data_IF_732689918644
#
_entry.id   IF_732689918644
#
_cell.length_a   1.000
_cell.length_b   1.000
_cell.length_c   1.000
_cell.angle_alpha   90.00
_cell.angle_beta   90.00
_cell.angle_gamma   90.00
#
_symmetry.space_group_name_H-M   'P 1'
#
loop_
_entity.id
_entity.type
_entity.pdbx_description
1 polymer ?
#
# COMPACT_ATOMS: atom_id res chain seq x y z
N UNK A 1 -8.68 -13.59 2.15
CA UNK A 1 -7.26 -12.58 1.85
C UNK A 1 -6.77 -13.44 0.25
N UNK A 2 -6.92 -15.10 0.91
CA UNK A 2 -6.86 -15.26 -0.46
C UNK A 2 -6.95 -15.14 -1.71
N UNK A 3 -8.39 -15.05 -2.04
CA UNK A 3 -8.90 -14.79 -3.46
C UNK A 3 -8.35 -13.39 -4.13
N UNK A 4 -8.00 -12.85 -3.03
CA UNK A 4 -7.44 -11.69 -3.56
C UNK A 4 -5.93 -11.54 -4.38
N UNK A 5 -5.28 -12.36 -3.23
CA UNK A 5 -4.31 -12.76 -4.13
C UNK A 5 -4.23 -13.60 -5.23
N UNK A 6 -5.01 -14.35 -6.09
CA UNK A 6 -5.47 -15.11 -7.32
C UNK A 6 -5.42 -13.99 -8.26
N UNK A 7 -6.73 -12.83 -8.23
CA UNK A 7 -7.21 -11.66 -8.50
C UNK A 7 -6.02 -10.56 -8.98
N UNK A 8 -5.27 -10.39 -7.97
CA UNK A 8 -3.89 -9.44 -7.90
C UNK A 8 -2.84 -10.55 -8.84
N UNK A 9 -2.74 -11.59 -8.77
CA UNK A 9 -1.52 -12.36 -9.56
C UNK A 9 -2.08 -12.77 -11.26
N UNK A 10 -3.38 -12.81 -11.25
CA UNK A 10 -4.09 -13.09 -12.08
C UNK A 10 -3.59 -11.78 -12.95
N UNK A 11 -4.28 -10.14 -12.36
CA UNK A 11 -3.85 -8.83 -12.85
C UNK A 11 -2.12 -8.63 -13.28
N UNK A 12 -1.50 -9.32 -12.56
CA UNK A 12 0.33 -8.84 -12.48
C UNK A 12 0.85 -10.15 -13.46
N UNK A 13 0.49 -11.39 -14.30
CA UNK A 13 0.47 -12.89 -14.78
C UNK A 13 1.63 -12.61 -15.71
N UNK A 14 2.21 -11.50 -16.33
CA UNK A 14 3.17 -11.34 -17.51
C UNK A 14 4.08 -9.97 -17.39
N UNK A 15 4.19 -8.93 -16.37
CA UNK A 15 4.78 -7.86 -16.61
C UNK A 15 5.41 -7.64 -15.31
N UNK A 16 4.92 -8.67 -14.02
CA UNK A 16 6.12 -8.11 -12.63
C UNK A 16 7.38 -8.54 -12.54
N UNK A 17 8.38 -7.79 -12.53
CA UNK A 17 9.27 -8.23 -11.64
C UNK A 17 9.44 -8.11 -10.01
N UNK A 18 8.41 -8.85 -9.86
CA UNK A 18 8.12 -9.39 -8.76
C UNK A 18 7.49 -10.54 -8.39
N UNK A 19 7.40 -11.17 -9.16
CA UNK A 19 6.96 -12.76 -9.15
C UNK A 19 6.96 -13.20 -8.01
N UNK A 20 8.65 -13.54 -7.51
CA UNK A 20 8.79 -14.52 -6.69
C UNK A 20 8.43 -14.02 -5.17
N UNK A 21 8.97 -13.13 -4.94
CA UNK A 21 7.73 -12.01 -3.79
C UNK A 21 6.40 -12.35 -3.64
N UNK A 22 5.73 -12.16 -4.40
CA UNK A 22 3.91 -12.31 -4.85
C UNK A 22 3.94 -13.88 -4.57
N UNK A 23 4.39 -14.66 -5.08
CA UNK A 23 4.31 -16.68 -4.47
C UNK A 23 4.51 -16.58 -3.51
N UNK A 24 5.66 -15.36 -2.66
CA UNK A 24 6.46 -16.12 -1.63
C UNK A 24 5.00 -15.44 -0.55
N UNK A 25 4.56 -13.86 -0.41
CA UNK A 25 2.80 -13.53 0.34
C UNK A 25 1.73 -14.43 0.18
N UNK A 26 1.91 -14.71 -0.96
CA UNK A 26 0.85 -15.94 -0.71
C UNK A 26 0.59 -17.11 -0.15
N UNK A 27 2.07 -18.00 -0.04
CA UNK A 27 2.19 -18.73 1.19
C UNK A 27 2.09 -18.11 2.12
N UNK A 28 2.53 -17.07 2.26
CA UNK A 28 2.65 -16.56 3.87
C UNK A 28 1.15 -16.51 4.09
N UNK A 29 0.20 -15.45 3.97
CA UNK A 29 -0.69 -15.73 3.97
C UNK A 29 -1.82 -16.65 4.24
N UNK A 30 -1.51 -17.62 3.09
CA UNK A 30 -2.13 -19.13 3.53
C UNK A 30 -1.85 -19.67 4.51
N UNK A 31 -0.66 -19.96 5.27
CA UNK A 31 0.12 -20.88 6.01
C UNK A 31 0.05 -19.69 7.40
N UNK A 32 -0.50 -18.27 7.30
CA UNK A 32 -0.95 -17.68 8.72
C UNK A 32 -2.41 -16.96 8.97
N UNK A 33 -2.97 -17.97 8.15
CA UNK A 33 -4.33 -17.39 8.67
C UNK A 33 -4.77 -15.93 8.80
N UNK A 34 -4.41 -15.14 8.10
CA UNK A 34 -4.37 -13.55 8.19
C UNK A 34 -5.89 -13.44 8.60
N UNK A 35 -6.05 -12.69 9.56
CA UNK A 35 -7.23 -11.94 9.77
C UNK A 35 -7.72 -10.81 10.36
N UNK A 36 -8.38 -9.97 8.78
CA UNK A 36 -8.77 -8.59 9.42
C UNK A 36 -10.14 -8.49 10.18
N UNK A 37 -9.84 -7.16 10.09
CA UNK A 37 -11.59 -6.49 10.66
C UNK A 37 -12.43 -6.46 9.91
N UNK A 38 -13.73 -6.65 9.73
CA UNK A 38 -14.36 -6.24 8.36
C UNK A 38 -15.47 -5.12 9.29
N UNK A 39 -15.18 -3.81 7.96
CA UNK A 39 -15.72 -2.90 8.47
C UNK A 39 -15.49 -2.28 7.37
N UNK A 40 -16.37 -0.98 6.83
CA UNK A 40 -16.67 -0.06 6.14
C UNK A 40 -15.18 0.65 5.39
N UNK A 41 -15.47 0.31 4.19
CA UNK A 41 -13.96 1.36 3.81
C UNK A 41 -14.29 2.35 2.84
N UNK A 42 -13.75 2.96 1.92
CA UNK A 42 -13.28 4.06 0.23
C UNK A 42 -13.78 2.87 -0.37
N UNK A 43 -12.44 2.33 -0.32
CA UNK A 43 -11.92 1.60 -1.19
C UNK A 43 -10.78 1.84 -2.06
N UNK A 44 -10.82 3.95 -2.18
CA UNK A 44 -9.43 4.18 -2.59
C UNK A 44 -9.35 5.84 -1.94
N UNK A 45 -9.17 5.93 -0.30
CA UNK A 45 -9.15 7.19 -0.10
C UNK A 45 -7.73 7.58 -0.31
N UNK A 46 -7.43 8.10 -0.69
CA UNK A 46 -5.99 8.78 -1.97
C UNK A 46 -6.48 10.29 -1.50
N UNK A 47 -5.37 10.87 -1.84
CA UNK A 47 -5.71 12.79 -1.64
C UNK A 47 -6.94 13.50 -3.01
N UNK A 48 -6.59 12.56 -3.72
CA UNK A 48 -7.11 12.70 -5.08
C UNK A 48 -8.72 12.46 -4.80
N UNK A 49 -8.98 11.98 -3.87
CA UNK A 49 -10.59 11.58 -3.85
C UNK A 49 -11.06 12.20 -2.46
N UNK A 50 -10.17 13.32 -1.87
CA UNK A 50 -10.43 14.01 -0.93
C UNK A 50 -10.75 15.92 -1.42
N UNK A 51 -12.01 16.48 -0.94
CA UNK A 51 -12.42 18.00 -1.47
C UNK A 51 -12.53 18.50 -0.01
N UNK A 52 -12.04 19.08 -0.15
CA UNK A 52 -11.86 20.25 1.08
C UNK A 52 -12.62 21.76 0.74
N UNK A 53 -13.28 21.76 1.31
CA UNK A 53 -14.37 23.02 1.07
C UNK A 53 -15.43 23.70 1.73
N UNK A 54 -14.90 25.19 2.16
CA UNK A 54 -15.65 25.51 3.27
C UNK A 54 -15.91 25.06 4.71
N UNK A 55 -14.45 24.60 4.70
CA UNK A 55 -14.24 23.76 5.98
C UNK A 55 -14.87 22.56 6.18
N UNK A 56 -15.32 21.92 5.11
CA UNK A 56 -15.97 20.65 5.36
C UNK A 56 -15.24 19.84 4.10
N UNK A 57 -15.09 18.31 4.62
CA UNK A 57 -13.96 17.62 4.09
C UNK A 57 -15.24 16.72 3.04
N UNK A 58 -14.99 16.40 1.80
CA UNK A 58 -16.01 15.69 0.84
C UNK A 58 -14.94 14.46 0.70
N UNK A 59 -15.51 13.42 0.36
CA UNK A 59 -15.04 11.97 -0.22
C UNK A 59 -15.55 11.29 -1.58
N UNK A 60 -15.31 11.48 -2.40
CA UNK A 60 -15.49 11.22 -3.34
C UNK A 60 -14.65 9.66 -4.48
N UNK A 61 -15.85 9.22 -5.30
CA UNK A 61 -14.86 7.82 -5.58
C UNK A 61 -15.01 6.74 -5.11
N UNK A 62 -16.11 6.28 -4.25
CA UNK A 62 -16.17 5.15 -3.38
C UNK A 62 -16.27 3.81 -4.35
N UNK A 63 -14.99 2.78 -3.97
CA UNK A 63 -14.91 2.19 -4.97
C UNK A 63 -15.10 0.42 -4.39
N UNK A 64 -15.53 -0.27 -4.31
CA UNK A 64 -15.70 -1.42 -3.72
C UNK A 64 -14.73 -2.29 -3.93
N UNK A 65 -14.23 -2.44 -2.17
CA UNK A 65 -13.26 -2.88 -1.99
C UNK A 65 -12.52 -4.66 -1.79
N UNK A 66 -11.89 -4.71 -2.17
CA UNK A 66 -11.08 -6.12 -2.21
C UNK A 66 -11.29 -7.02 -1.05
N UNK A 67 -11.38 -6.07 0.29
CA UNK A 67 -11.42 -6.78 1.52
C UNK A 67 -11.86 -5.31 2.15
N UNK A 68 -13.22 -5.75 2.53
CA UNK A 68 -14.08 -4.81 3.50
C UNK A 68 -13.33 -4.76 4.66
N UNK A 69 -12.33 -3.19 4.66
CA UNK A 69 -11.57 -3.38 6.11
C UNK A 69 -11.37 -1.54 5.77
N UNK A 70 -10.73 -1.17 6.68
CA UNK A 70 -10.68 0.53 7.00
C UNK A 70 -8.92 0.67 7.01
N UNK A 71 -8.50 -0.76 6.84
CA UNK A 71 -7.04 -1.10 6.99
C UNK A 71 -6.67 -0.88 5.37
N UNK A 72 -7.65 -0.80 4.62
CA UNK A 72 -7.46 -1.01 2.78
C UNK A 72 -7.39 0.50 2.73
N UNK A 73 -8.28 1.96 3.37
CA UNK A 73 -8.08 3.08 3.59
C UNK A 73 -6.87 3.59 3.84
N UNK A 74 -6.37 3.16 5.07
CA UNK A 74 -5.07 3.69 6.00
C UNK A 74 -4.09 3.31 5.08
N UNK A 75 -3.87 2.51 4.09
CA UNK A 75 -2.91 1.61 2.92
C UNK A 75 -2.85 2.75 1.98
N UNK A 76 -4.01 3.26 1.71
CA UNK A 76 -4.02 4.42 0.47
C UNK A 76 -3.52 5.46 0.99
N UNK A 77 -3.49 5.73 2.21
CA UNK A 77 -3.69 7.30 2.84
C UNK A 77 -1.95 7.11 2.93
N UNK A 78 -1.50 6.01 3.31
CA UNK A 78 -0.13 5.75 3.50
C UNK A 78 0.74 5.76 2.24
N UNK A 79 0.39 5.40 1.47
CA UNK A 79 0.71 5.46 -0.18
C UNK A 79 0.58 7.05 -0.78
N UNK A 80 -0.03 7.94 -0.08
CA UNK A 80 0.16 9.16 -0.74
C UNK A 80 1.05 9.76 0.61
N UNK A 81 0.79 10.13 1.98
CA UNK A 81 1.61 10.43 3.17
C UNK A 81 3.08 10.33 3.39
N UNK A 82 3.33 8.46 3.10
CA UNK A 82 4.69 8.39 3.59
C UNK A 82 5.26 8.03 2.74
N UNK A 83 4.93 7.05 1.63
CA UNK A 83 5.66 7.03 -0.28
C UNK A 83 5.26 8.48 -1.14
N UNK A 84 4.99 8.98 -0.85
CA UNK A 84 4.64 10.81 -1.17
C UNK A 84 4.29 10.25 -2.94
N UNK A 85 3.46 9.42 -3.50
CA UNK A 85 3.00 9.27 -4.10
C UNK A 85 2.55 9.86 -4.88
N UNK A 86 1.42 10.28 -4.94
CA UNK A 86 0.91 11.57 -5.75
C UNK A 86 1.87 12.66 -5.89
N UNK A 87 2.34 12.93 -4.69
CA UNK A 87 3.53 14.50 -5.38
C UNK A 87 4.36 13.98 -6.21
N UNK A 88 5.02 12.90 -6.41
CA UNK A 88 6.00 11.89 -7.28
C UNK A 88 5.20 11.58 -8.65
N UNK A 89 4.31 11.55 -8.76
CA UNK A 89 3.42 11.30 -9.76
C UNK A 89 2.95 12.60 -10.83
N UNK A 90 2.72 13.68 -9.94
CA UNK A 90 1.91 15.27 -10.05
C UNK A 90 3.57 15.99 -10.29
N UNK A 91 4.52 15.21 -10.31
CA UNK A 91 6.31 16.74 -10.34
C UNK A 91 6.05 18.01 -9.29
N UNK A 92 5.31 17.63 -8.24
CA UNK A 92 4.82 18.36 -7.17
C UNK A 92 5.88 18.77 -5.80
N UNK A 93 6.94 17.92 -6.30
CA UNK A 93 8.01 17.54 -5.14
C UNK A 93 8.52 18.70 -4.69
N UNK A 94 8.56 18.96 -3.07
CA UNK A 94 9.03 19.93 -2.73
C UNK A 94 9.27 19.59 -1.20
N UNK A 95 10.62 19.62 -0.72
CA UNK A 95 11.27 19.37 0.93
C UNK A 95 9.96 19.60 1.68
N UNK A 96 9.40 20.74 1.45
CA UNK A 96 8.55 21.36 3.14
C UNK A 96 7.15 20.68 2.58
N UNK A 97 6.44 19.96 1.75
CA UNK A 97 5.31 19.20 1.14
C UNK A 97 5.46 17.68 1.96
N UNK A 98 7.11 17.26 1.66
CA UNK A 98 7.75 15.93 2.31
C UNK A 98 7.26 16.40 4.09
N UNK A 99 7.73 17.09 4.30
CA UNK A 99 7.89 17.23 6.00
C UNK A 99 6.38 16.86 6.29
N UNK A 100 5.96 18.14 5.72
CA UNK A 100 3.73 18.40 6.29
C UNK A 100 3.42 16.38 6.11
N UNK A 101 4.17 15.95 4.99
CA UNK A 101 2.99 14.36 4.77
C UNK A 101 3.79 13.80 5.28
N UNK A 102 5.16 13.61 5.75
CA UNK A 102 5.64 12.71 7.05
C UNK A 102 5.44 13.07 8.51
N UNK A 103 5.12 14.67 9.03
CA UNK A 103 4.30 14.76 10.32
C UNK A 103 2.88 14.19 10.46
N UNK A 104 2.60 14.24 9.32
CA UNK A 104 0.79 14.17 9.05
C UNK A 104 0.57 12.36 8.97
N UNK A 105 1.80 11.59 8.38
CA UNK A 105 1.52 10.09 8.68
C UNK A 105 2.12 9.37 9.90
N UNK A 106 3.09 10.75 10.58
CA UNK A 106 3.75 10.03 12.08
C UNK A 106 2.14 10.17 12.99
N UNK A 107 1.84 11.44 12.73
CA UNK A 107 0.56 11.44 13.93
C UNK A 107 -0.64 10.31 13.44
N UNK A 108 -1.04 9.73 12.33
CA UNK A 108 -1.50 8.51 11.85
C UNK A 108 -1.36 7.49 12.66
N UNK A 109 -0.46 6.99 12.13
CA UNK A 109 0.75 6.03 12.72
C UNK A 109 0.69 5.51 14.31
N UNK A 110 0.95 7.02 15.00
CA UNK A 110 0.65 6.69 16.44
C UNK A 110 -0.89 6.79 17.12
N UNK A 111 -1.58 7.17 16.46
CA UNK A 111 -2.94 6.85 16.55
C UNK A 111 -3.38 5.50 16.39
N UNK A 112 -3.02 4.93 15.14
CA UNK A 112 -3.41 3.80 14.69
C UNK A 112 -2.71 2.37 14.59
N UNK A 113 -1.77 3.29 15.84
CA UNK A 113 -0.55 1.98 16.23
C UNK A 113 -1.34 0.45 16.57
N UNK A 114 -2.10 0.41 17.01
CA UNK A 114 -3.02 -0.85 17.42
C UNK A 114 -3.31 -1.87 16.31
N UNK A 115 -3.24 -1.02 15.54
CA UNK A 115 -4.04 -1.87 14.43
C UNK A 115 -2.93 -1.68 12.88
N UNK A 116 -1.58 -1.38 13.34
CA UNK A 116 -1.00 -1.36 11.99
C UNK A 116 -0.08 -2.53 12.75
N UNK A 117 -0.73 -3.52 12.43
CA UNK A 117 -0.02 -5.26 12.90
C UNK A 117 0.24 -5.85 11.48
N UNK A 118 0.53 -6.90 11.38
CA UNK A 118 0.85 -7.89 10.16
C UNK A 118 -0.08 -8.18 9.02
N UNK A 119 -1.46 -7.92 9.41
CA UNK A 119 -2.48 -7.59 7.78
C UNK A 119 -2.39 -6.17 7.76
N UNK A 120 -2.09 -5.62 8.25
CA UNK A 120 -1.71 -3.99 7.86
C UNK A 120 -0.46 -4.15 6.37
N UNK A 121 0.88 -4.70 7.19
CA UNK A 121 1.63 -4.61 6.57
C UNK A 121 1.43 -5.47 5.00
N UNK A 122 0.42 -6.71 5.44
CA UNK A 122 0.18 -7.50 3.64
C UNK A 122 -0.50 -6.60 2.87
N UNK A 123 -1.60 -5.48 3.41
CA UNK A 123 -2.15 -4.99 2.92
C UNK A 123 -1.77 -3.92 1.88
N UNK A 124 -0.71 -3.40 2.80
CA UNK A 124 0.08 -2.43 2.38
C UNK A 124 1.15 -2.55 1.09
N UNK A 125 1.68 -4.10 1.25
CA UNK A 125 2.44 -4.75 0.07
C UNK A 125 1.41 -5.08 -1.03
N UNK A 126 0.29 -5.22 -0.95
CA UNK A 126 -0.60 -5.69 -2.16
C UNK A 126 -1.27 -4.41 -2.62
N UNK A 127 -0.81 -3.43 -1.54
CA UNK A 127 -1.34 -1.82 -2.65
C UNK A 127 -0.07 -1.42 -3.40
N UNK A 128 0.45 -1.44 -2.74
CA UNK A 128 2.02 -1.48 -3.68
C UNK A 128 2.21 -2.02 -5.12
N UNK A 129 2.05 -3.32 -4.62
CA UNK A 129 1.98 -4.46 -5.99
C UNK A 129 0.89 -3.87 -7.10
N UNK A 130 -0.04 -3.51 -6.52
CA UNK A 130 -1.33 -3.27 -7.50
C UNK A 130 -1.21 -2.22 -8.43
N UNK A 131 0.04 -1.43 -8.17
CA UNK A 131 0.11 0.19 -8.89
C UNK A 131 1.25 -0.35 -10.02
N UNK A 132 2.08 -1.68 -9.85
CA UNK A 132 3.20 -1.93 -10.95
C UNK A 132 2.71 -1.90 -12.15
N UNK A 133 1.21 -2.55 -12.61
CA UNK A 133 0.29 -2.26 -14.21
C UNK A 133 0.81 -0.90 -14.97
N UNK A 134 0.60 0.09 -14.07
CA UNK A 134 0.20 1.09 -14.16
C UNK A 134 1.68 2.06 -14.17
N UNK A 135 2.81 1.70 -14.24
CA UNK A 135 3.67 2.36 -14.20
C UNK A 135 4.36 2.49 -15.39
N UNK A 136 4.70 3.98 -16.03
CA UNK A 136 5.00 4.44 -17.15
C UNK A 136 6.47 4.46 -17.83
N UNK A 137 7.06 4.87 -16.40
CA UNK A 137 8.75 5.13 -16.77
C UNK A 137 9.30 4.19 -15.71
N UNK A 138 10.74 3.79 -15.97
CA UNK A 138 11.78 2.74 -15.46
C UNK A 138 11.79 3.70 -14.25
N UNK A 139 12.06 5.28 -13.59
CA UNK A 139 11.87 5.94 -12.41
C UNK A 139 10.67 6.10 -11.24
N UNK A 140 9.67 4.99 -11.83
CA UNK A 140 8.41 5.12 -11.05
C UNK A 140 8.68 3.59 -10.72
N UNK A 141 9.12 3.17 -11.65
CA UNK A 141 9.78 1.65 -11.36
C UNK A 141 10.86 1.16 -10.08
N UNK A 142 11.91 2.09 -10.37
CA UNK A 142 12.70 2.17 -9.61
C UNK A 142 12.69 2.45 -7.90
N UNK A 143 11.26 3.76 -7.54
CA UNK A 143 10.48 4.25 -6.72
C UNK A 143 10.02 3.16 -5.85
N UNK A 144 9.13 2.04 -6.93
CA UNK A 144 8.39 1.47 -6.34
C UNK A 144 8.96 0.00 -5.72
N UNK A 145 10.14 -0.68 -6.10
CA UNK A 145 11.11 -1.09 -5.82
C UNK A 145 11.70 -0.80 -4.30
N UNK A 146 11.99 0.08 -4.20
CA UNK A 146 12.47 0.76 -3.54
C UNK A 146 11.48 0.37 -1.75
N UNK A 147 10.11 0.94 -2.63
CA UNK A 147 9.43 0.95 -1.37
C UNK A 147 9.11 -0.66 -0.83
N UNK A 148 8.89 -1.47 -1.64
CA UNK A 148 8.59 -2.63 -1.58
C UNK A 148 9.72 -3.36 -0.48
N UNK A 149 10.77 -2.80 -0.84
CA UNK A 149 12.12 -3.46 -0.23
C UNK A 149 12.03 -2.69 1.24
N UNK A 150 11.62 -1.52 1.54
CA UNK A 150 11.66 -1.39 2.63
C UNK A 150 10.68 -1.60 3.34
N UNK A 151 9.62 -2.66 3.45
CA UNK A 151 8.56 -3.44 4.26
C UNK A 151 9.22 -3.86 4.92
N UNK A 152 8.65 -4.47 6.12
CA UNK A 152 8.57 -5.53 7.00
C UNK A 152 8.91 -6.83 6.41
N UNK A 153 7.19 -6.94 5.91
CA UNK A 153 7.32 -8.25 4.62
C UNK A 153 8.51 -8.71 3.78
N UNK A 154 9.02 -7.88 2.98
CA UNK A 154 10.11 -8.22 2.47
C UNK A 154 11.17 -8.71 3.14
N UNK A 155 11.63 -8.01 4.19
CA UNK A 155 13.07 -8.54 5.26
C UNK A 155 12.36 -9.80 5.33
N UNK A 156 11.01 -10.49 6.03
CA UNK A 156 11.08 -12.07 5.94
C UNK A 156 11.31 -12.68 5.01
N UNK A 157 11.39 -11.99 3.32
CA UNK A 157 11.23 -13.00 2.22
C UNK A 157 12.56 -13.10 2.39
N UNK A 158 13.32 -12.10 2.16
CA UNK A 158 14.85 -12.34 2.27
C UNK A 158 15.62 -13.35 3.46
N UNK A 159 15.24 -13.22 4.22
CA UNK A 159 15.64 -14.20 5.59
C UNK A 159 14.82 -15.96 5.13
N UNK A 160 13.59 -15.64 4.58
CA UNK A 160 13.13 -17.19 4.29
C UNK A 160 14.27 -17.98 2.92
N UNK A 161 14.44 -17.08 2.11
CA UNK A 161 15.31 -17.16 0.97
C UNK A 161 16.94 -17.58 1.16
N UNK A 162 17.55 -17.11 2.33
CA UNK A 162 19.09 -17.46 2.36
C UNK A 162 19.87 -16.13 1.98
N UNK A 163 18.79 -15.07 1.81
CA UNK A 163 19.34 -13.76 1.51
C UNK A 163 20.62 -12.95 3.01
N UNK A 164 21.68 -12.68 2.40
CA UNK A 164 22.37 -11.99 3.76
C UNK A 164 21.41 -10.97 4.17
N UNK A 165 21.60 -11.08 5.25
CA UNK A 165 21.52 -9.96 6.97
C UNK A 165 22.01 -9.21 6.35
#
# INVERSE_FOLDING_TARGET
LEDIFDILLDSLKEKTFHKEYIEFLRKYVESNKIIVPHTFCHGDLTFSNIIFHKNRLFFIDFLDCYVDTFLSDLVKIKQDLDYFWALKTWNVHTHRLEQIYRFAWNELENRYSSFMYEPFDILDVMNILRIEPYLTSEDQRVILDRIIKSTKIYANFISSNGGPI
#
